data_IF_867995573026
#
_entry.id   IF_867995573026
#
_cell.length_a   1.000
_cell.length_b   1.000
_cell.length_c   1.000
_cell.angle_alpha   90.00
_cell.angle_beta   90.00
_cell.angle_gamma   90.00
#
_symmetry.space_group_name_H-M   'P 1'
#
loop_
_entity.id
_entity.type
_entity.pdbx_description
1 polymer ?
#
# COMPACT_ATOMS: atom_id res chain seq x y z
N UNK A 1 52.21 23.94 70.30
CA UNK A 1 51.64 24.64 69.45
C UNK A 1 51.83 23.65 67.83
N UNK A 2 51.20 23.14 67.82
CA UNK A 2 50.46 22.18 66.11
C UNK A 2 49.37 21.77 65.93
N UNK A 3 48.53 22.39 65.48
CA UNK A 3 47.31 22.77 64.36
C UNK A 3 47.03 21.28 63.44
N UNK A 4 46.23 20.65 63.87
CA UNK A 4 45.86 19.49 62.95
C UNK A 4 44.42 19.72 62.38
N UNK A 5 44.48 20.21 61.07
CA UNK A 5 43.20 20.37 60.64
C UNK A 5 42.53 19.45 59.76
N UNK A 6 41.48 19.03 59.82
CA UNK A 6 41.09 17.65 59.60
C UNK A 6 39.85 18.37 58.19
N UNK A 7 40.52 17.42 57.05
CA UNK A 7 39.76 17.27 56.11
C UNK A 7 38.45 16.75 55.38
N UNK A 8 37.24 17.02 55.47
CA UNK A 8 36.07 16.76 55.44
C UNK A 8 35.67 16.34 53.78
N UNK A 9 35.83 14.83 53.51
CA UNK A 9 35.82 14.71 52.34
C UNK A 9 34.06 14.74 51.89
N UNK A 10 33.32 15.33 51.24
CA UNK A 10 32.39 14.93 50.44
C UNK A 10 32.22 14.03 49.52
N UNK A 11 31.48 12.69 49.47
CA UNK A 11 31.18 12.38 48.02
C UNK A 11 29.98 12.62 47.26
N UNK A 12 30.07 12.93 46.23
CA UNK A 12 28.82 13.05 45.71
C UNK A 12 28.55 11.97 44.86
N UNK A 13 27.95 11.32 44.96
CA UNK A 13 26.99 10.48 44.17
C UNK A 13 26.04 10.80 43.63
N UNK A 14 26.61 10.82 41.91
CA UNK A 14 26.62 11.31 40.67
C UNK A 14 25.34 10.17 40.54
N UNK A 15 24.16 10.44 40.36
CA UNK A 15 22.82 9.74 39.83
C UNK A 15 22.82 9.23 38.52
N UNK A 16 23.32 8.49 37.55
CA UNK A 16 22.86 8.09 36.63
C UNK A 16 21.75 8.09 36.17
N UNK A 17 20.73 9.05 36.36
CA UNK A 17 19.50 8.94 35.44
C UNK A 17 19.69 8.50 33.79
N UNK A 18 19.45 7.58 33.35
CA UNK A 18 19.27 7.19 31.90
C UNK A 18 17.53 7.31 31.55
N UNK A 19 17.94 8.69 31.13
CA UNK A 19 16.78 8.99 30.42
C UNK A 19 16.42 8.11 28.80
N UNK A 20 15.47 7.27 28.85
CA UNK A 20 15.33 6.55 27.37
C UNK A 20 14.56 7.13 26.96
N UNK A 21 15.22 7.80 25.62
CA UNK A 21 14.79 8.58 24.40
C UNK A 21 13.16 7.30 24.29
N UNK A 22 11.92 8.02 24.58
CA UNK A 22 10.63 7.65 24.00
C UNK A 22 10.84 8.46 22.58
N UNK A 23 11.05 7.79 21.52
CA UNK A 23 10.81 8.89 19.97
C UNK A 23 9.18 9.16 20.36
N UNK A 24 8.77 10.26 20.65
CA UNK A 24 7.73 10.50 20.40
C UNK A 24 7.46 10.68 18.62
N UNK A 25 6.10 10.41 18.25
CA UNK A 25 5.66 10.50 17.10
C UNK A 25 6.37 12.53 16.32
N UNK A 26 6.75 12.08 15.08
CA UNK A 26 7.06 13.69 15.04
C UNK A 26 6.04 14.01 13.86
N UNK A 27 5.99 15.01 14.81
CA UNK A 27 4.35 15.85 13.67
C UNK A 27 5.36 16.53 12.31
N UNK A 28 4.85 15.91 11.36
CA UNK A 28 4.97 16.92 9.90
C UNK A 28 4.63 18.78 10.12
N UNK A 29 5.80 19.08 10.55
CA UNK A 29 5.25 20.79 10.16
C UNK A 29 6.07 21.26 8.98
N UNK A 30 5.50 22.02 8.26
CA UNK A 30 6.27 22.90 7.04
C UNK A 30 6.42 24.69 7.61
N UNK A 31 7.64 24.57 7.51
CA UNK A 31 8.21 25.83 8.18
C UNK A 31 7.80 26.79 7.20
N UNK A 32 7.29 28.37 7.75
CA UNK A 32 7.94 29.26 7.17
C UNK A 32 6.88 30.43 5.74
N UNK A 33 5.51 29.96 5.81
CA UNK A 33 4.50 30.53 5.40
C UNK A 33 3.64 30.94 6.45
N UNK A 34 2.84 31.62 5.97
CA UNK A 34 1.31 32.27 7.32
C UNK A 34 0.51 30.96 6.84
N UNK A 35 -0.50 30.78 7.41
CA UNK A 35 -1.79 29.83 7.46
C UNK A 35 -2.49 30.46 6.32
N UNK A 36 -3.07 29.66 5.26
CA UNK A 36 -4.21 29.99 4.56
C UNK A 36 -5.48 29.71 4.90
N UNK A 37 -6.31 31.39 5.19
CA UNK A 37 -7.84 30.74 5.33
C UNK A 37 -8.67 30.95 4.63
N UNK A 38 -8.19 30.65 3.52
CA UNK A 38 -9.32 30.86 1.99
C UNK A 38 -9.84 28.97 1.80
N UNK A 39 -10.64 28.96 0.92
CA UNK A 39 -10.99 28.02 0.44
C UNK A 39 -9.07 27.43 -0.25
N UNK A 40 -9.10 26.02 0.32
CA UNK A 40 -8.09 25.11 -0.26
C UNK A 40 -8.36 24.51 -1.61
N UNK A 41 -7.53 24.90 -2.56
CA UNK A 41 -7.30 23.68 -3.60
C UNK A 41 -6.05 22.88 -3.99
N UNK A 42 -7.02 21.43 -3.74
CA UNK A 42 -6.43 20.63 -4.01
C UNK A 42 -5.30 19.80 -5.26
N UNK A 43 -4.07 19.63 -5.59
CA UNK A 43 -3.84 18.94 -6.81
C UNK A 43 -3.65 17.49 -6.42
N UNK A 44 -4.37 17.08 -7.38
CA UNK A 44 -3.92 15.16 -7.23
C UNK A 44 -3.47 14.58 -8.41
N UNK A 45 -2.20 14.34 -8.31
CA UNK A 45 -1.97 13.28 -9.40
C UNK A 45 -2.08 12.12 -9.45
N UNK A 46 -2.74 11.46 -10.29
CA UNK A 46 -2.53 9.80 -10.08
C UNK A 46 -1.96 8.98 -11.36
N UNK A 47 -1.72 8.40 -10.77
CA UNK A 47 -0.37 7.09 -12.25
C UNK A 47 -1.66 6.81 -12.76
N UNK A 48 -2.62 6.16 -12.47
CA UNK A 48 -3.86 5.46 -13.53
C UNK A 48 -5.22 5.39 -12.76
N UNK A 49 -6.22 5.35 -13.80
CA UNK A 49 -7.49 4.95 -13.14
C UNK A 49 -8.07 3.15 -13.42
N UNK A 50 -7.30 2.72 -14.32
CA UNK A 50 -7.13 0.94 -14.69
C UNK A 50 -7.82 0.29 -13.63
N UNK A 51 -7.60 -0.08 -12.20
CA UNK A 51 -7.34 -0.95 -11.26
C UNK A 51 -9.07 -0.40 -10.37
N UNK A 52 -9.77 -1.28 -10.32
CA UNK A 52 -11.22 -0.83 -9.99
C UNK A 52 -10.89 -0.03 -8.53
N UNK A 53 -10.29 -0.04 -7.82
CA UNK A 53 -9.70 0.86 -6.73
C UNK A 53 -9.60 2.07 -6.73
N UNK A 54 -8.86 2.38 -7.80
CA UNK A 54 -8.17 3.86 -8.20
C UNK A 54 -9.23 5.13 -8.51
N UNK A 55 -10.63 4.49 -9.13
CA UNK A 55 -11.84 5.46 -8.91
C UNK A 55 -12.22 5.45 -7.71
N UNK A 56 -12.23 4.51 -6.79
CA UNK A 56 -13.25 4.59 -5.43
C UNK A 56 -12.02 5.59 -4.52
N UNK A 57 -10.78 5.36 -4.69
CA UNK A 57 -9.48 6.31 -4.07
C UNK A 57 -10.07 7.83 -4.51
N UNK A 58 -10.11 8.11 -5.84
CA UNK A 58 -10.40 9.39 -6.52
C UNK A 58 -11.44 9.63 -5.63
N UNK A 59 -13.12 9.27 -5.93
CA UNK A 59 -14.32 9.41 -5.36
C UNK A 59 -14.42 10.19 -4.16
N UNK A 60 -13.90 9.27 -3.74
CA UNK A 60 -13.98 9.33 -1.62
C UNK A 60 -12.91 10.25 -1.79
N UNK A 61 -11.84 10.64 -2.31
CA UNK A 61 -10.68 11.73 -1.79
C UNK A 61 -11.95 12.74 -2.17
N UNK A 62 -12.29 13.48 -3.58
CA UNK A 62 -12.67 14.32 -3.80
C UNK A 62 -14.20 14.51 -3.04
N UNK A 63 -14.73 13.49 -2.73
CA UNK A 63 -16.15 13.66 -1.78
C UNK A 63 -15.85 14.16 -0.05
N UNK A 64 -14.76 13.40 0.23
CA UNK A 64 -13.90 14.40 1.63
C UNK A 64 -13.54 15.56 1.78
N UNK A 65 -12.61 16.15 0.52
CA UNK A 65 -12.41 17.18 0.17
C UNK A 65 -13.25 18.61 0.46
N UNK A 66 -14.42 17.95 -0.59
CA UNK A 66 -14.89 18.89 -0.91
C UNK A 66 -16.09 19.28 0.85
N UNK A 67 -16.90 18.15 1.58
CA UNK A 67 -16.83 18.20 2.71
C UNK A 67 -16.32 19.13 3.96
N UNK A 68 -15.04 19.17 3.22
CA UNK A 68 -13.82 20.27 4.17
C UNK A 68 -14.01 21.25 3.49
N UNK A 69 -14.53 21.51 2.65
CA UNK A 69 -14.70 23.20 1.83
C UNK A 69 -13.18 23.49 0.90
N UNK A 70 -12.90 22.33 0.67
CA UNK A 70 -11.73 22.17 -0.74
C UNK A 70 -12.01 22.12 -1.72
N UNK A 71 -11.20 22.90 -2.60
CA UNK A 71 -11.57 21.87 -4.02
C UNK A 71 -10.91 20.81 -4.79
N UNK A 72 -10.54 20.01 -5.70
CA UNK A 72 -9.81 19.44 -5.77
C UNK A 72 -9.66 19.45 -7.57
N UNK A 73 -8.60 18.96 -8.04
CA UNK A 73 -8.00 18.82 -9.32
C UNK A 73 -7.51 17.96 -9.47
N UNK A 74 -8.27 16.88 -10.16
CA UNK A 74 -7.44 15.77 -10.07
C UNK A 74 -7.00 15.16 -12.13
N UNK A 75 -5.78 14.70 -12.07
CA UNK A 75 -4.93 14.24 -13.55
C UNK A 75 -4.91 13.21 -13.64
N UNK A 76 -4.83 12.08 -14.10
CA UNK A 76 -4.51 10.85 -14.44
C UNK A 76 -3.63 10.63 -15.46
N UNK A 77 -2.08 9.61 -15.42
CA UNK A 77 -0.89 9.76 -16.58
C UNK A 77 -1.41 8.72 -17.40
N UNK A 78 -2.17 7.98 -16.60
CA UNK A 78 -2.46 6.32 -17.15
C UNK A 78 -1.09 5.41 -17.62
N UNK A 79 -0.47 5.67 -16.89
CA UNK A 79 0.61 4.61 -16.60
C UNK A 79 2.19 5.26 -17.46
N UNK A 80 2.09 6.37 -17.42
CA UNK A 80 3.21 7.32 -18.15
C UNK A 80 4.24 8.63 -17.56
N UNK A 81 5.05 8.32 -17.57
CA UNK A 81 5.72 9.18 -15.75
C UNK A 81 6.13 10.68 -16.94
N UNK A 82 6.15 11.28 -17.71
CA UNK A 82 6.48 12.29 -18.73
C UNK A 82 4.89 13.05 -17.90
N UNK A 83 3.90 12.14 -18.36
CA UNK A 83 2.37 12.97 -18.30
C UNK A 83 2.35 13.36 -17.14
N UNK A 84 2.29 12.25 -16.50
CA UNK A 84 2.60 12.73 -14.72
C UNK A 84 3.28 14.26 -14.54
N UNK A 85 4.43 14.06 -14.96
CA UNK A 85 4.92 15.18 -15.21
C UNK A 85 4.74 16.25 -14.83
N UNK A 86 4.44 16.07 -16.70
CA UNK A 86 3.61 17.49 -17.13
C UNK A 86 2.59 17.61 -16.47
N UNK A 87 1.55 16.57 -15.93
CA UNK A 87 0.22 17.08 -15.24
C UNK A 87 0.80 17.77 -14.13
N UNK A 88 1.69 17.26 -13.33
CA UNK A 88 1.74 17.84 -11.89
C UNK A 88 2.20 19.51 -12.08
N UNK A 89 3.05 19.71 -12.70
CA UNK A 89 3.48 21.14 -13.42
C UNK A 89 2.58 22.19 -13.62
N UNK A 90 1.41 21.89 -14.47
CA UNK A 90 0.03 22.11 -14.82
C UNK A 90 -0.83 22.39 -13.50
N UNK A 91 -1.00 21.35 -12.52
CA UNK A 91 -1.43 21.76 -11.22
C UNK A 91 -0.74 22.83 -10.19
N UNK A 92 0.49 22.98 -10.24
CA UNK A 92 1.77 23.79 -9.52
C UNK A 92 1.21 24.66 -10.46
N UNK A 93 1.05 25.61 -11.50
CA UNK A 93 0.64 26.11 -12.54
C UNK A 93 -0.83 27.22 -11.94
N UNK A 94 -1.68 26.11 -12.10
CA UNK A 94 -2.94 26.53 -11.48
C UNK A 94 -3.12 27.18 -9.94
N UNK A 95 -1.64 26.96 -9.48
CA UNK A 95 -1.69 27.84 -7.98
C UNK A 95 -2.88 26.78 -6.79
N UNK A 96 -2.41 25.08 -6.65
CA UNK A 96 -2.68 24.46 -5.82
C UNK A 96 -2.11 24.81 -4.83
N UNK A 97 -2.49 24.84 -3.32
CA UNK A 97 -1.97 25.01 -2.42
C UNK A 97 -1.40 23.74 -1.57
N UNK A 98 -2.10 22.58 -2.15
CA UNK A 98 -1.27 21.01 -1.92
C UNK A 98 -0.93 20.02 -2.88
N UNK A 99 -0.16 19.59 -3.13
CA UNK A 99 -0.09 18.63 -4.06
C UNK A 99 -0.17 16.81 -3.77
N UNK A 100 -0.73 16.47 -4.21
CA UNK A 100 -1.50 14.78 -3.69
C UNK A 100 -0.71 14.11 -4.91
N UNK A 101 0.05 12.87 -4.65
CA UNK A 101 0.87 12.32 -5.56
C UNK A 101 0.49 10.79 -5.77
N UNK A 102 0.07 9.96 -6.13
CA UNK A 102 0.21 8.41 -6.39
C UNK A 102 1.37 8.85 -7.65
N UNK A 103 2.26 7.87 -7.29
CA UNK A 103 3.29 8.25 -8.18
C UNK A 103 3.03 6.57 -9.22
N UNK A 104 3.59 6.83 -10.57
CA UNK A 104 3.72 5.62 -11.70
C UNK A 104 5.04 4.92 -11.05
N UNK A 105 6.13 5.77 -11.04
CA UNK A 105 7.62 5.71 -10.99
C UNK A 105 8.15 6.23 -9.68
N UNK A 106 8.41 5.48 -8.86
CA UNK A 106 8.66 6.02 -7.22
C UNK A 106 10.03 6.74 -7.09
N UNK A 107 10.71 6.81 -8.27
CA UNK A 107 12.04 7.58 -8.12
C UNK A 107 11.44 8.51 -9.15
N UNK A 108 10.96 8.86 -10.24
CA UNK A 108 11.26 10.08 -11.31
C UNK A 108 10.51 10.50 -10.94
N UNK A 109 9.10 10.76 -9.65
CA UNK A 109 8.29 10.95 -9.54
C UNK A 109 9.08 12.48 -8.02
N UNK A 110 10.38 11.86 -8.14
CA UNK A 110 11.04 13.37 -7.31
C UNK A 110 11.38 14.66 -7.79
N UNK A 111 11.19 14.44 -9.45
CA UNK A 111 11.36 15.27 -9.86
C UNK A 111 9.92 16.31 -9.48
N UNK A 112 8.81 15.52 -9.70
CA UNK A 112 7.42 16.74 -9.05
C UNK A 112 7.39 17.11 -7.58
N UNK A 113 7.89 16.46 -6.74
CA UNK A 113 8.15 17.08 -5.26
C UNK A 113 9.12 18.32 -5.32
N UNK A 114 10.57 18.14 -6.21
CA UNK A 114 11.44 19.30 -6.05
C UNK A 114 10.65 20.59 -7.17
N UNK A 115 9.86 20.42 -7.67
CA UNK A 115 8.83 21.22 -8.64
C UNK A 115 7.96 22.10 -7.47
N UNK A 116 7.38 21.10 -7.03
CA UNK A 116 6.44 21.87 -5.74
C UNK A 116 7.40 22.52 -4.80
N UNK A 117 8.42 22.32 -4.13
CA UNK A 117 9.12 22.68 -3.48
C UNK A 117 9.65 24.09 -3.74
N UNK A 118 9.98 23.87 -5.06
CA UNK A 118 10.42 25.42 -5.35
C UNK A 118 9.21 26.75 -5.38
N UNK A 119 8.11 26.02 -5.61
CA UNK A 119 7.16 27.29 -4.96
C UNK A 119 6.43 26.85 -3.95
N UNK A 120 7.27 26.53 -2.83
CA UNK A 120 6.45 26.37 -1.67
C UNK A 120 5.17 25.38 -1.19
N UNK A 121 4.77 24.77 -2.11
CA UNK A 121 3.89 23.67 -2.37
C UNK A 121 4.21 22.45 -1.51
N UNK A 122 3.60 21.93 -0.51
CA UNK A 122 4.02 21.03 0.01
C UNK A 122 3.01 19.50 -0.58
N UNK A 123 3.98 18.73 -0.78
CA UNK A 123 3.20 17.04 -0.72
C UNK A 123 3.42 16.46 -0.14
N UNK A 124 1.88 15.44 -0.71
CA UNK A 124 1.81 14.27 0.21
C UNK A 124 1.52 13.50 -1.03
N UNK A 125 2.15 11.84 -0.55
CA UNK A 125 2.33 10.56 -1.28
C UNK A 125 1.47 9.70 -0.83
N UNK A 126 0.71 9.51 -1.76
CA UNK A 126 -0.84 9.13 -1.77
C UNK A 126 -0.29 7.41 -2.20
N UNK A 127 -1.12 6.49 -0.86
CA UNK A 127 -0.77 4.84 -1.13
C UNK A 127 0.77 4.62 -1.80
N UNK A 128 1.41 5.02 -2.69
CA UNK A 128 2.25 4.63 -3.38
C UNK A 128 3.60 6.01 -2.75
N UNK A 129 5.05 5.26 -2.05
CA UNK A 129 5.94 6.26 -1.73
C UNK A 129 6.74 7.29 -3.15
N UNK A 130 7.47 8.00 -3.01
CA UNK A 130 7.87 9.13 -4.08
C UNK A 130 9.52 8.65 -2.95
N UNK A 131 10.14 8.44 -3.67
CA UNK A 131 11.87 7.89 -3.07
C UNK A 131 12.57 8.88 -3.09
N UNK A 132 13.66 9.26 -2.96
CA UNK A 132 14.85 10.12 -2.70
C UNK A 132 14.04 11.32 -2.76
N UNK A 133 13.26 12.02 -1.95
CA UNK A 133 12.92 13.21 -2.22
C UNK A 133 12.25 13.71 -0.98
N UNK A 134 12.30 15.23 -0.52
CA UNK A 134 11.49 16.36 0.61
C UNK A 134 10.23 15.63 0.68
N UNK A 135 9.50 14.50 0.43
CA UNK A 135 8.15 14.30 0.55
C UNK A 135 7.88 14.74 1.82
N UNK A 136 6.64 16.08 2.45
CA UNK A 136 6.45 16.32 3.43
C UNK A 136 5.47 15.16 5.00
N UNK A 137 4.68 14.31 3.96
CA UNK A 137 3.88 13.19 4.71
C UNK A 137 3.41 12.36 3.74
N UNK A 138 3.68 10.82 4.43
CA UNK A 138 2.87 9.69 3.52
C UNK A 138 1.67 8.85 3.92
N UNK A 139 0.61 8.41 3.06
CA UNK A 139 -0.66 8.07 4.17
C UNK A 139 -0.99 7.06 2.74
N UNK A 140 -0.91 5.70 3.43
CA UNK A 140 -0.34 4.50 3.02
C UNK A 140 -1.39 3.64 3.84
N UNK A 141 -1.38 2.26 3.57
CA UNK A 141 -1.11 0.65 4.15
C UNK A 141 0.26 0.40 4.08
N UNK A 142 -0.04 -0.58 5.70
CA UNK A 142 1.35 -1.15 6.03
C UNK A 142 1.73 -2.47 5.05
N UNK A 143 2.80 -1.90 3.66
CA UNK A 143 2.93 -2.51 2.57
C UNK A 143 3.88 -3.72 2.70
N UNK A 144 4.77 -3.56 4.32
CA UNK A 144 5.20 -5.01 4.58
C UNK A 144 4.16 -5.84 4.81
N UNK A 145 3.58 -5.59 5.68
CA UNK A 145 2.41 -6.23 6.58
C UNK A 145 1.30 -6.90 5.70
N UNK A 146 1.02 -6.19 4.26
CA UNK A 146 0.75 -6.66 2.92
C UNK A 146 0.94 -7.97 2.75
N UNK A 147 2.34 -7.76 2.33
CA UNK A 147 3.20 -8.98 1.82
C UNK A 147 3.08 -10.28 2.88
N UNK A 148 3.57 -9.98 4.71
CA UNK A 148 3.39 -10.85 4.89
C UNK A 148 2.38 -11.87 5.07
N UNK A 149 1.27 -10.66 5.27
CA UNK A 149 -0.40 -11.84 5.64
C UNK A 149 -0.34 -12.26 3.84
N UNK A 150 0.03 -12.04 2.72
CA UNK A 150 -0.44 -12.97 1.88
C UNK A 150 1.00 -14.58 1.75
N UNK A 151 2.03 -14.19 2.38
CA UNK A 151 2.78 -15.36 2.80
C UNK A 151 2.16 -16.40 3.66
N UNK A 152 2.02 -15.67 5.06
CA UNK A 152 1.51 -16.76 5.77
C UNK A 152 0.03 -17.50 5.75
N UNK A 153 -0.81 -16.56 4.87
CA UNK A 153 -1.91 -17.42 4.30
C UNK A 153 -1.79 -18.74 3.45
N UNK A 154 -0.83 -17.96 2.76
CA UNK A 154 -0.94 -19.87 1.86
C UNK A 154 0.62 -20.66 2.20
N UNK A 155 0.73 -20.13 3.42
CA UNK A 155 2.39 -21.33 4.02
C UNK A 155 1.58 -22.19 4.82
N UNK A 156 0.33 -21.72 5.45
CA UNK A 156 -0.35 -22.13 6.53
C UNK A 156 -1.29 -23.62 5.80
N UNK A 157 -1.62 -23.20 4.39
CA UNK A 157 -2.29 -24.09 3.52
C UNK A 157 -1.30 -24.28 2.41
N UNK A 158 -0.30 -24.41 2.05
CA UNK A 158 0.84 -25.37 0.97
C UNK A 158 2.14 -25.37 1.94
N UNK A 159 1.86 -26.23 3.68
CA UNK A 159 3.36 -26.05 3.98
C UNK A 159 4.73 -26.25 3.32
N UNK A 160 4.53 -27.17 2.20
CA UNK A 160 5.61 -27.56 1.44
C UNK A 160 4.77 -27.35 -0.19
N UNK A 161 6.54 -27.49 -1.10
CA UNK A 161 6.42 -27.73 -2.39
C UNK A 161 6.51 -26.35 -3.13
N UNK A 162 6.74 -26.13 -4.50
CA UNK A 162 7.26 -25.48 -5.33
C UNK A 162 6.10 -24.28 -4.51
N UNK A 163 6.64 -23.01 -5.01
CA UNK A 163 5.87 -21.46 -5.14
C UNK A 163 6.22 -20.90 -6.61
N UNK A 164 5.26 -19.70 -6.59
CA UNK A 164 5.84 -18.98 -7.69
C UNK A 164 5.33 -17.80 -7.06
N UNK A 165 6.31 -16.46 -7.48
CA UNK A 165 6.34 -15.29 -6.50
C UNK A 165 5.86 -14.53 -8.27
N UNK A 166 4.46 -13.60 -7.86
CA UNK A 166 4.40 -12.76 -8.94
C UNK A 166 4.55 -10.92 -8.50
N UNK A 167 5.58 -10.32 -8.66
CA UNK A 167 5.73 -9.05 -7.86
C UNK A 167 4.55 -8.23 -9.01
N UNK A 168 4.40 -6.87 -8.67
CA UNK A 168 3.51 -6.14 -9.09
C UNK A 168 5.05 -5.25 -10.14
N UNK A 169 4.64 -3.68 -10.48
CA UNK A 169 5.26 -3.26 -11.41
C UNK A 169 6.60 -2.94 -10.42
N UNK A 170 7.87 -2.82 -11.20
CA UNK A 170 9.07 -3.00 -10.21
C UNK A 170 9.34 -1.11 -10.30
N UNK A 171 9.06 -0.52 -10.60
CA UNK A 171 8.80 1.15 -10.32
C UNK A 171 8.15 1.94 -9.30
N UNK A 172 7.11 0.86 -8.73
CA UNK A 172 6.36 0.91 -7.65
C UNK A 172 7.49 0.59 -6.44
N UNK A 173 7.11 1.56 -5.66
CA UNK A 173 7.91 1.20 -4.25
C UNK A 173 7.02 0.19 -3.06
N UNK A 174 5.54 0.30 -3.68
CA UNK A 174 4.89 -0.94 -2.73
C UNK A 174 4.90 -2.44 -3.12
N UNK A 175 5.64 -2.63 -4.56
CA UNK A 175 5.47 -4.17 -4.96
C UNK A 175 6.82 -4.58 -4.22
N UNK A 176 7.84 -3.68 -3.89
CA UNK A 176 9.14 -4.12 -3.69
C UNK A 176 8.93 -4.62 -1.83
N UNK A 177 7.97 -3.68 -1.16
CA UNK A 177 7.82 -3.93 0.00
C UNK A 177 6.35 -4.89 0.51
N UNK A 178 6.10 -5.14 -0.26
CA UNK A 178 4.72 -6.26 -0.40
C UNK A 178 6.00 -7.61 -0.82
N UNK A 179 7.03 -7.60 -1.50
CA UNK A 179 8.29 -8.69 -1.88
C UNK A 179 9.03 -8.63 -0.38
N UNK A 180 9.00 -7.66 0.24
CA UNK A 180 9.75 -8.07 1.69
C UNK A 180 8.83 -8.60 2.77
N UNK A 181 7.82 -8.03 2.95
CA UNK A 181 6.95 -9.08 3.82
C UNK A 181 6.54 -10.30 3.15
N UNK A 182 6.83 -10.71 2.14
CA UNK A 182 6.20 -11.75 1.97
C UNK A 182 7.66 -12.71 2.09
N UNK A 183 8.87 -12.37 1.79
CA UNK A 183 10.24 -13.16 2.15
C UNK A 183 10.10 -13.46 3.50
N UNK A 184 10.02 -12.30 4.29
CA UNK A 184 9.92 -12.35 5.96
C UNK A 184 9.20 -13.39 6.54
N UNK A 185 7.72 -13.78 5.89
CA UNK A 185 7.59 -14.98 6.02
C UNK A 185 8.16 -16.19 5.05
N UNK A 186 8.14 -16.56 4.17
CA UNK A 186 9.05 -17.50 3.35
C UNK A 186 10.03 -17.94 3.61
N UNK A 187 11.34 -16.88 3.92
CA UNK A 187 12.64 -16.84 4.01
C UNK A 187 12.90 -18.63 4.63
N UNK A 188 12.22 -18.50 6.19
CA UNK A 188 12.69 -19.85 7.45
C UNK A 188 12.49 -21.18 6.86
N UNK A 189 10.95 -21.17 5.72
CA UNK A 189 10.67 -22.45 5.22
C UNK A 189 11.60 -22.75 4.08
N UNK A 190 11.77 -22.11 3.60
CA UNK A 190 12.72 -22.07 1.84
C UNK A 190 14.23 -22.79 2.83
N UNK A 191 14.75 -22.19 3.76
CA UNK A 191 16.07 -22.54 4.28
C UNK A 191 15.89 -23.72 4.83
N UNK A 192 14.75 -23.91 5.43
CA UNK A 192 14.50 -25.70 6.05
C UNK A 192 14.12 -26.63 4.66
N UNK A 193 13.80 -26.04 3.53
CA UNK A 193 13.76 -27.08 2.35
C UNK A 193 12.68 -27.61 2.39
N UNK A 194 11.48 -26.92 3.04
CA UNK A 194 10.48 -26.86 2.98
C UNK A 194 9.20 -26.55 1.86
N UNK A 195 9.57 -25.33 1.26
CA UNK A 195 9.19 -25.06 0.07
C UNK A 195 10.46 -24.55 -0.35
N UNK A 196 10.07 -24.65 -2.36
CA UNK A 196 11.12 -23.85 -2.94
C UNK A 196 10.65 -23.32 -3.74
N UNK A 197 11.08 -21.72 -4.26
CA UNK A 197 10.61 -20.44 -5.30
C UNK A 197 11.03 -21.50 -6.16
N UNK A 198 10.31 -21.54 -7.60
CA UNK A 198 10.50 -21.80 -8.46
C UNK A 198 10.52 -20.98 -9.44
N UNK A 199 9.90 -19.99 -9.54
CA UNK A 199 10.40 -18.41 -9.93
C UNK A 199 10.06 -17.26 -9.52
N UNK A 200 10.72 -16.42 -9.24
CA UNK A 200 10.30 -15.04 -8.80
C UNK A 200 10.20 -13.89 -10.12
N UNK A 201 9.16 -13.36 -10.36
CA UNK A 201 8.98 -12.62 -11.65
C UNK A 201 8.10 -11.24 -11.22
N UNK A 202 8.32 -10.50 -11.79
CA UNK A 202 7.82 -8.92 -11.57
C UNK A 202 6.72 -8.59 -12.98
N UNK A 203 5.44 -8.73 -12.50
CA UNK A 203 4.53 -8.01 -13.76
C UNK A 203 4.74 -6.19 -14.08
N UNK A 204 5.51 -5.98 -14.92
CA UNK A 204 5.15 -4.53 -15.35
C UNK A 204 3.84 -4.07 -15.86
N UNK A 205 4.20 -2.59 -14.81
CA UNK A 205 2.78 -1.84 -14.78
C UNK A 205 1.56 -3.12 -14.32
N UNK A 206 1.88 -3.79 -13.65
CA UNK A 206 1.00 -5.04 -13.04
C UNK A 206 -0.43 -5.15 -13.96
N UNK A 207 0.50 -5.91 -15.24
CA UNK A 207 -0.31 -6.00 -16.14
C UNK A 207 -0.96 -7.79 -16.02
N UNK A 208 -1.96 -8.06 -15.44
CA UNK A 208 -2.70 -9.36 -15.67
C UNK A 208 -1.50 -10.54 -16.73
N UNK A 209 -1.50 -9.59 -18.07
CA UNK A 209 -0.59 -10.58 -19.42
C UNK A 209 0.67 -11.36 -18.98
N UNK A 210 0.88 -9.98 -18.15
CA UNK A 210 2.71 -10.20 -17.90
C UNK A 210 2.51 -11.62 -16.68
N UNK A 211 1.49 -11.41 -15.81
CA UNK A 211 1.22 -12.42 -14.72
C UNK A 211 0.86 -14.51 -15.53
N UNK A 212 0.15 -13.89 -16.48
CA UNK A 212 0.00 -15.15 -17.23
C UNK A 212 0.97 -15.82 -17.87
N UNK A 213 1.64 -14.65 -18.82
CA UNK A 213 2.98 -15.40 -19.31
C UNK A 213 4.07 -16.09 -17.71
N UNK A 214 4.27 -15.64 -16.76
CA UNK A 214 5.17 -15.81 -15.87
C UNK A 214 4.86 -17.24 -15.58
N UNK A 215 3.66 -17.05 -15.09
CA UNK A 215 2.84 -18.18 -14.63
C UNK A 215 2.96 -19.68 -15.85
N UNK A 216 2.80 -19.33 -17.36
CA UNK A 216 2.52 -20.51 -17.81
C UNK A 216 4.04 -20.93 -17.91
N UNK A 217 5.34 -20.31 -18.35
CA UNK A 217 6.35 -20.35 -18.10
C UNK A 217 6.76 -20.88 -17.02
N UNK A 218 6.36 -20.64 -16.20
CA UNK A 218 6.53 -21.17 -14.38
C UNK A 218 6.13 -22.74 -14.41
N UNK A 219 4.55 -23.44 -14.68
CA UNK A 219 4.12 -24.48 -15.08
C UNK A 219 5.12 -25.53 -15.98
N UNK A 220 4.87 -25.25 -16.96
CA UNK A 220 6.33 -25.04 -17.88
C UNK A 220 7.15 -26.53 -17.27
N UNK A 221 7.96 -24.91 -16.80
CA UNK A 221 9.63 -25.55 -16.35
C UNK A 221 9.47 -26.57 -15.22
N UNK A 222 7.93 -26.51 -14.50
CA UNK A 222 7.85 -27.03 -13.28
C UNK A 222 6.96 -28.15 -13.35
N UNK A 223 6.98 -29.10 -14.64
CA UNK A 223 6.07 -29.78 -15.20
C UNK A 223 4.54 -30.00 -14.17
N UNK A 224 4.07 -28.66 -14.53
CA UNK A 224 2.55 -28.31 -13.69
C UNK A 224 2.32 -28.61 -12.18
N UNK A 225 4.13 -28.39 -11.31
CA UNK A 225 4.20 -28.78 -10.08
C UNK A 225 4.52 -27.68 -9.15
N UNK A 226 3.19 -26.79 -9.06
CA UNK A 226 3.22 -25.69 -8.07
C UNK A 226 2.60 -25.76 -6.92
N UNK A 227 2.59 -25.55 -5.53
CA UNK A 227 1.50 -25.68 -4.56
C UNK A 227 0.77 -24.32 -4.27
N UNK A 228 2.04 -23.39 -4.47
CA UNK A 228 0.91 -21.98 -4.07
C UNK A 228 1.22 -20.77 -5.53
N UNK A 229 0.88 -19.41 -5.80
CA UNK A 229 1.34 -18.82 -6.24
C UNK A 229 1.13 -17.57 -5.67
N UNK A 230 2.60 -16.70 -4.86
CA UNK A 230 2.37 -15.34 -3.90
C UNK A 230 2.15 -14.42 -5.08
N UNK A 231 0.85 -13.86 -5.48
CA UNK A 231 0.43 -12.99 -6.42
C UNK A 231 0.30 -11.53 -5.89
N UNK A 232 0.53 -10.29 -6.24
CA UNK A 232 1.01 -9.48 -5.61
C UNK A 232 -0.48 -8.37 -5.06
N UNK A 233 -1.15 -8.76 -5.91
CA UNK A 233 -2.74 -7.91 -6.40
C UNK A 233 -3.69 -8.64 -7.04
N UNK A 234 -4.73 -8.11 -7.28
CA UNK A 234 -5.72 -9.13 -7.30
C UNK A 234 -6.33 -9.57 -9.21
N UNK A 235 -5.24 -8.76 -10.14
CA UNK A 235 -4.92 -8.43 -11.21
C UNK A 235 -4.45 -9.55 -11.52
N UNK A 236 -2.78 -9.06 -11.44
CA UNK A 236 -1.81 -10.22 -11.81
C UNK A 236 -2.44 -11.86 -11.21
N UNK A 237 -3.06 -12.07 -10.05
CA UNK A 237 -3.83 -12.98 -9.61
C UNK A 237 -5.09 -13.37 -10.08
N UNK A 238 -5.90 -12.69 -11.29
CA UNK A 238 -6.27 -13.35 -12.00
C UNK A 238 -5.78 -13.99 -13.38
N UNK A 239 -4.47 -13.20 -14.32
CA UNK A 239 -3.40 -13.24 -15.12
C UNK A 239 -2.85 -15.24 -14.47
N UNK A 240 -2.62 -15.45 -13.18
CA UNK A 240 -1.69 -16.28 -12.62
C UNK A 240 -2.97 -17.83 -12.43
N UNK A 241 -4.22 -16.83 -12.46
CA UNK A 241 -5.47 -18.10 -12.28
C UNK A 241 -5.45 -18.63 -13.20
N UNK A 242 -5.81 -17.89 -14.72
CA UNK A 242 -6.49 -17.96 -15.81
C UNK A 242 -4.86 -19.16 -16.48
N UNK A 243 -4.01 -19.28 -16.27
CA UNK A 243 -2.67 -19.78 -17.11
C UNK A 243 -2.74 -21.61 -15.90
N UNK A 244 -3.44 -21.45 -15.09
CA UNK A 244 -3.81 -22.55 -14.18
C UNK A 244 -4.87 -23.46 -14.42
N UNK A 245 -5.95 -22.30 -14.62
CA UNK A 245 -6.90 -22.85 -15.26
C UNK A 245 -6.55 -23.58 -17.07
N UNK A 246 -6.07 -23.42 -17.83
CA UNK A 246 -5.48 -23.80 -18.84
C UNK A 246 -4.87 -25.19 -18.84
N UNK A 247 -4.55 -25.22 -17.38
CA UNK A 247 -3.67 -26.51 -17.18
C UNK A 247 -4.65 -27.44 -16.14
N UNK A 248 -6.10 -27.02 -16.31
CA UNK A 248 -6.77 -27.79 -15.11
C UNK A 248 -6.52 -27.57 -13.18
N UNK A 249 -5.51 -26.83 -13.23
CA UNK A 249 -4.80 -26.79 -12.14
C UNK A 249 -5.58 -25.34 -10.59
N UNK A 250 -7.25 -24.43 -11.62
CA UNK A 250 -7.15 -23.59 -10.65
C UNK A 250 -8.45 -24.46 -9.79
N UNK A 251 -8.10 -23.70 -8.55
CA UNK A 251 -8.77 -24.16 -6.94
C UNK A 251 -7.54 -25.15 -6.30
N UNK A 252 -6.89 -25.43 -6.99
CA UNK A 252 -5.72 -26.74 -6.25
C UNK A 252 -4.51 -26.73 -6.19
N UNK A 253 -4.27 -25.04 -6.52
CA UNK A 253 -3.19 -24.23 -6.18
C UNK A 253 -3.37 -23.24 -5.44
N UNK A 254 -3.30 -22.66 -4.87
CA UNK A 254 -3.56 -21.93 -3.65
C UNK A 254 -2.79 -20.71 -4.20
N UNK A 255 -3.60 -19.58 -4.64
CA UNK A 255 -3.26 -17.97 -5.41
C UNK A 255 -4.01 -17.01 -4.07
N UNK A 256 -2.85 -16.29 -4.01
CA UNK A 256 -3.16 -14.91 -3.71
C UNK A 256 -3.75 -13.60 -3.99
N UNK A 257 -4.12 -12.72 -3.08
CA UNK A 257 -4.16 -11.33 -3.90
C UNK A 257 -4.03 -10.20 -3.15
N UNK A 258 -4.79 -8.78 -3.59
CA UNK A 258 -4.92 -7.76 -2.82
C UNK A 258 -5.58 -6.35 -3.50
N UNK A 259 -6.45 -6.24 -2.89
CA UNK A 259 -7.12 -5.08 -3.13
C UNK A 259 -8.98 -4.94 -3.44
N UNK A 260 -9.23 -6.51 -2.83
CA UNK A 260 -10.24 -7.15 -3.32
C UNK A 260 -11.39 -6.86 -4.38
N UNK A 261 -10.78 -6.85 -5.66
CA UNK A 261 -11.87 -6.67 -6.70
C UNK A 261 -12.60 -7.53 -6.61
N UNK A 262 -13.87 -6.85 -7.43
CA UNK A 262 -14.98 -7.49 -7.52
C UNK A 262 -14.83 -9.29 -8.18
N UNK A 263 -13.78 -8.85 -9.04
CA UNK A 263 -13.65 -10.27 -10.04
C UNK A 263 -12.86 -11.14 -9.13
N UNK A 264 -11.75 -10.78 -8.00
CA UNK A 264 -11.67 -11.52 -6.92
C UNK A 264 -12.14 -12.24 -6.11
N UNK A 265 -12.98 -11.08 -5.72
CA UNK A 265 -13.97 -12.32 -4.47
C UNK A 265 -15.01 -12.90 -5.26
N UNK A 266 -15.47 -12.99 -6.61
CA UNK A 266 -16.21 -13.85 -7.49
C UNK A 266 -15.30 -14.58 -7.45
N UNK A 267 -13.40 -15.18 -7.44
CA UNK A 267 -12.44 -16.40 -7.61
C UNK A 267 -12.71 -17.03 -5.88
N UNK A 268 -12.63 -16.01 -4.99
CA UNK A 268 -12.76 -16.89 -3.78
C UNK A 268 -13.57 -17.34 -3.33
N UNK A 269 -14.98 -16.60 -3.71
CA UNK A 269 -16.02 -17.57 -3.48
C UNK A 269 -16.53 -18.80 -4.09
N UNK A 270 -15.84 -18.88 -5.65
CA UNK A 270 -15.94 -19.97 -6.20
C UNK A 270 -14.79 -21.09 -6.42
N UNK A 271 -13.73 -20.38 -5.01
CA UNK A 271 -12.98 -21.34 -5.11
C UNK A 271 -11.62 -21.46 -5.68
N UNK A 272 -11.18 -20.46 -6.91
CA UNK A 272 -10.45 -20.63 -7.53
C UNK A 272 -9.18 -19.41 -6.54
N UNK A 273 -9.66 -18.51 -6.11
CA UNK A 273 -8.59 -17.93 -5.95
C UNK A 273 -8.75 -17.71 -3.81
N UNK A 274 -7.69 -17.82 -3.58
CA UNK A 274 -7.64 -18.36 -1.82
C UNK A 274 -8.13 -17.32 -1.18
N UNK A 275 -7.22 -15.90 -1.40
CA UNK A 275 -7.49 -14.75 -0.26
C UNK A 275 -6.88 -13.36 -1.11
N UNK A 276 -7.53 -12.69 -0.75
CA UNK A 276 -6.98 -11.37 -0.92
C UNK A 276 -6.78 -10.59 0.21
N UNK A 277 -6.05 -9.29 -0.16
CA UNK A 277 -5.87 -8.50 0.94
C UNK A 277 -7.09 -7.34 1.00
N UNK A 278 -7.60 -6.92 1.45
CA UNK A 278 -8.69 -5.77 1.31
C UNK A 278 -7.93 -4.93 2.00
N UNK A 279 -8.36 -3.77 1.32
CA UNK A 279 -6.72 -2.45 1.73
C UNK A 279 -8.66 -1.06 1.87
N UNK A 280 -9.15 -0.88 2.99
CA UNK A 280 -10.53 0.04 2.85
C UNK A 280 -10.26 1.12 2.54
N UNK A 281 -9.98 1.73 1.11
CA UNK A 281 -9.89 2.29 0.46
C UNK A 281 -10.53 3.74 0.59
N UNK A 282 -11.54 3.87 1.45
CA UNK A 282 -12.93 4.90 1.59
C UNK A 282 -11.74 5.43 2.97
N UNK A 283 -10.94 4.23 3.60
CA UNK A 283 -10.45 5.30 4.42
C UNK A 283 -9.24 5.86 4.55
N UNK A 284 -8.51 5.39 3.64
CA UNK A 284 -6.87 5.62 3.30
C UNK A 284 -7.47 7.10 2.31
N UNK A 285 -8.32 7.45 1.48
CA UNK A 285 -8.68 8.59 0.95
C UNK A 285 -9.61 9.88 1.94
N UNK A 286 -10.35 9.44 2.77
CA UNK A 286 -10.84 10.08 3.54
C UNK A 286 -9.96 11.02 3.94
N UNK A 287 -8.47 10.00 4.95
CA UNK A 287 -7.61 10.23 5.84
C UNK A 287 -6.60 11.17 4.91
N UNK A 288 -6.47 10.68 4.04
CA UNK A 288 -5.41 11.70 3.12
C UNK A 288 -6.49 13.53 2.75
N UNK A 289 -7.23 13.58 2.60
CA UNK A 289 -7.93 14.28 2.23
C UNK A 289 -8.00 15.13 3.34
N UNK A 290 -8.37 14.73 4.53
CA UNK A 290 -7.67 15.32 5.69
C UNK A 290 -6.71 16.58 5.75
N UNK A 291 -5.40 14.81 5.82
CA UNK A 291 -3.92 16.24 5.41
C UNK A 291 -3.54 16.47 4.76
N UNK A 292 -4.02 16.44 3.74
CA UNK A 292 -3.85 17.45 2.26
C UNK A 292 -4.78 18.35 3.25
N UNK A 293 -5.96 19.04 3.36
CA UNK A 293 -6.18 20.45 4.06
C UNK A 293 -5.18 20.70 4.65
N UNK A 294 -4.85 19.89 5.74
CA UNK A 294 -4.12 20.48 7.17
C UNK A 294 -2.76 21.01 6.63
N UNK A 295 -2.08 20.38 5.66
CA UNK A 295 -0.93 20.71 4.87
C UNK A 295 -1.09 22.05 4.50
N UNK A 296 -1.78 22.34 3.70
CA UNK A 296 -2.35 23.03 2.62
C UNK A 296 -2.49 24.66 3.54
N UNK A 297 -3.47 24.19 4.78
CA UNK A 297 -3.56 25.35 6.16
C UNK A 297 -1.99 25.20 6.79
N UNK A 298 -1.08 24.77 6.47
CA UNK A 298 0.31 24.86 7.30
C UNK A 298 -0.13 24.05 8.97
N UNK A 299 -1.18 23.19 8.97
CA UNK A 299 -1.49 22.56 10.42
C UNK A 299 -0.95 21.51 10.66
N UNK A 300 -0.43 21.01 12.01
CA UNK A 300 0.41 19.52 12.30
C UNK A 300 -0.69 18.57 11.55
N UNK A 301 0.13 17.88 11.20
CA UNK A 301 -0.69 16.30 10.65
C UNK A 301 -0.30 15.18 12.33
N UNK A 302 -1.23 14.63 12.75
CA UNK A 302 -0.18 13.65 13.37
C UNK A 302 0.19 12.18 12.52
N UNK A 303 1.41 11.54 12.07
CA UNK A 303 1.89 10.97 12.05
C UNK A 303 1.79 9.14 12.86
N UNK A 304 1.36 8.68 12.32
CA UNK A 304 1.52 7.23 13.01
C UNK A 304 2.69 6.48 12.88
N UNK A 305 3.68 6.99 12.32
CA UNK A 305 4.88 6.52 12.22
C UNK A 305 5.85 6.86 11.12
N UNK A 306 7.15 6.69 10.59
CA UNK A 306 7.93 6.78 10.01
C UNK A 306 8.60 6.09 8.81
N UNK A 307 8.36 6.43 7.62
CA UNK A 307 9.30 5.52 6.59
C UNK A 307 10.08 6.08 5.49
N UNK A 308 11.11 5.54 6.08
CA UNK A 308 12.26 5.69 5.12
C UNK A 308 12.55 5.62 3.69
N UNK A 309 12.76 7.09 2.83
CA UNK A 309 12.58 7.24 1.35
C UNK A 309 13.62 6.93 0.52
N UNK A 310 14.49 7.29 1.22
CA UNK A 310 16.46 7.02 0.84
C UNK A 310 16.71 8.73 1.19
N UNK A 311 16.16 9.62 1.17
CA UNK A 311 16.34 11.02 1.76
C UNK A 311 16.13 11.39 3.12
N UNK A 312 14.75 10.48 3.57
CA UNK A 312 14.38 11.25 4.87
C UNK A 312 13.52 10.16 5.31
N UNK A 313 13.68 10.01 6.73
CA UNK A 313 12.62 9.49 7.39
C UNK A 313 11.37 10.39 7.22
N UNK A 314 10.24 9.87 6.55
CA UNK A 314 8.80 10.53 5.61
C UNK A 314 8.18 10.37 7.45
N UNK A 315 7.51 11.45 7.85
CA UNK A 315 6.34 11.13 8.61
C UNK A 315 4.81 10.22 7.92
N UNK A 316 4.66 9.19 8.55
CA UNK A 316 3.88 8.25 7.29
C UNK A 316 2.27 8.35 8.45
N UNK A 317 1.25 8.14 7.70
CA UNK A 317 0.01 7.44 8.14
C UNK A 317 -0.50 6.04 7.65
N UNK A 318 -0.04 5.15 8.35
CA UNK A 318 0.10 3.79 7.81
C UNK A 318 -1.58 3.32 8.44
N UNK A 319 -2.26 3.02 7.34
CA UNK A 319 -3.52 1.85 7.69
C UNK A 319 -3.10 0.47 7.68
N UNK A 320 -3.90 -0.41 8.59
CA UNK A 320 -3.83 -1.84 8.68
C UNK A 320 -4.90 -2.65 7.10
N UNK A 321 -4.32 -3.35 6.64
CA UNK A 321 -4.80 -4.43 6.12
C UNK A 321 -5.86 -5.06 6.62
N UNK A 322 -6.12 -6.01 6.04
CA UNK A 322 -7.67 -7.40 6.13
C UNK A 322 -7.61 -8.11 5.53
N UNK A 323 -7.12 -9.06 6.11
CA UNK A 323 -7.62 -10.57 5.33
C UNK A 323 -8.58 -11.20 4.76
N UNK A 324 -8.64 -11.06 3.54
CA UNK A 324 -10.33 -11.88 3.14
C UNK A 324 -10.06 -12.99 1.86
N UNK A 325 -11.28 -14.08 2.63
CA UNK A 325 -11.50 -15.52 1.87
C UNK A 325 -13.10 -15.31 2.00
N UNK A 326 -13.03 -16.72 1.39
CA UNK A 326 -14.16 -17.06 1.47
C UNK A 326 -15.47 -16.96 2.66
N UNK A 327 -15.12 -17.56 3.93
CA UNK A 327 -15.52 -17.37 4.94
C UNK A 327 -15.45 -16.09 5.95
N UNK A 328 -14.92 -14.69 5.28
CA UNK A 328 -15.28 -13.85 5.71
C UNK A 328 -15.70 -12.70 5.26
N UNK A 329 -15.96 -12.67 3.62
CA UNK A 329 -16.70 -11.96 2.59
C UNK A 329 -17.28 -10.97 2.77
N UNK A 330 -18.83 -11.91 3.86
CA UNK A 330 -19.99 -11.23 4.00
C UNK A 330 -19.26 -10.03 5.24
N UNK A 331 -18.87 -10.39 6.25
CA UNK A 331 -18.34 -9.79 7.63
C UNK A 331 -17.59 -7.87 7.26
N UNK A 332 -16.73 -8.34 6.33
CA UNK A 332 -15.99 -7.33 5.46
C UNK A 332 -16.21 -6.55 4.39
N UNK A 333 -16.39 -7.32 3.27
CA UNK A 333 -16.88 -6.71 1.90
C UNK A 333 -18.29 -6.18 1.54
N UNK A 334 -18.93 -7.28 2.03
CA UNK A 334 -20.83 -6.64 1.81
C UNK A 334 -21.14 -5.67 3.00
N UNK A 335 -20.32 -5.89 4.35
CA UNK A 335 -20.83 -4.92 5.24
C UNK A 335 -20.13 -3.82 5.26
N UNK A 336 -19.09 -3.57 4.89
CA UNK A 336 -18.54 -2.11 4.32
C UNK A 336 -19.36 -1.55 3.23
N UNK A 337 -20.20 -2.54 2.81
CA UNK A 337 -20.35 -1.57 1.29
C UNK A 337 -19.64 -1.42 0.63
N UNK A 338 -18.17 -2.47 -0.11
CA UNK A 338 -17.71 -2.09 -0.97
C UNK A 338 -17.84 -3.01 -2.03
N UNK A 339 -18.39 -4.42 -1.48
CA UNK A 339 -19.12 -4.60 -3.41
C UNK A 339 -21.18 -5.29 -2.97
N UNK A 340 -21.76 -5.54 -3.33
CA UNK A 340 -22.98 -6.10 -2.97
C UNK A 340 -23.04 -7.58 -3.52
N UNK A 341 -23.29 -7.79 -2.58
CA UNK A 341 -23.70 -9.48 -2.40
C UNK A 341 -24.08 -10.17 -3.90
N UNK A 342 -25.35 -9.39 -4.21
CA UNK A 342 -25.84 -9.85 -5.93
C UNK A 342 -24.40 -9.95 -6.67
N UNK A 343 -24.02 -9.05 -7.19
CA UNK A 343 -22.25 -8.95 -7.55
C UNK A 343 -21.30 -9.84 -7.51
N UNK A 344 -20.85 -10.29 -6.05
CA UNK A 344 -20.26 -10.72 -5.51
C UNK A 344 -20.73 -12.76 -6.12
N UNK A 345 -22.50 -12.99 -5.61
CA UNK A 345 -22.49 -14.18 -5.99
C UNK A 345 -22.85 -14.54 -7.32
N UNK A 346 -23.09 -13.77 -8.09
CA UNK A 346 -23.84 -13.82 -9.45
C UNK A 346 -23.64 -14.93 -10.17
N UNK A 347 -22.31 -15.56 -10.17
CA UNK A 347 -22.37 -17.06 -10.57
C UNK A 347 -22.47 -18.00 -9.48
N UNK A 348 -22.58 -18.17 -8.99
CA UNK A 348 -23.46 -18.57 -7.70
C UNK A 348 -24.54 -19.26 -7.45
N UNK A 349 -24.75 -20.76 -7.75
CA UNK A 349 -26.33 -21.42 -7.44
C UNK A 349 -26.95 -20.37 -6.36
N UNK A 350 -28.41 -20.03 -6.16
CA UNK A 350 -28.78 -19.00 -5.68
C UNK A 350 -28.70 -19.97 -3.68
N UNK A 351 -29.23 -21.00 -4.43
CA UNK A 351 -29.05 -21.68 -2.95
C UNK A 351 -27.87 -22.07 -2.10
N UNK A 352 -26.95 -21.85 -2.33
CA UNK A 352 -25.37 -21.64 -2.03
C UNK A 352 -24.98 -20.59 -1.44
N UNK A 353 -25.63 -19.23 -1.92
CA UNK A 353 -25.52 -17.95 -1.25
C UNK A 353 -25.74 -17.72 0.03
N UNK A 354 -24.88 -17.50 1.06
CA UNK A 354 -24.91 -17.21 2.25
C UNK A 354 -26.46 -16.50 2.62
N UNK A 355 -26.97 -16.95 3.63
CA UNK A 355 -28.36 -16.75 4.20
C UNK A 355 -28.05 -15.11 4.71
N UNK A 356 -28.70 -13.93 4.63
CA UNK A 356 -29.11 -12.55 5.40
C UNK A 356 -29.12 -13.25 7.02
N UNK A 357 -28.05 -12.97 7.50
CA UNK A 357 -28.22 -12.73 9.12
C UNK A 357 -28.40 -14.25 9.49
N UNK A 358 -27.54 -14.82 9.82
CA UNK A 358 -26.50 -15.41 10.87
C UNK A 358 -25.23 -14.95 11.54
#
# INVERSE_FOLDING_TARGET
>A
MRWTGTLLIVLLAAGLSTAGCICAPSDARIAGAAPKTGPVRIGFSMDTLKEERWQRDRDYFVARAKELGAEVLVQAANGDDAVQTQQAENLLTQGVDVLVVAPHNAEIAASIVESARNQGVPVLSYDRLIRNSDVDLYVSFDNVKVGETQARYLLERAPKGNYLLIGGSPTDNNARLFRQGQMNVLQPAIDRGDIKIVADQWAREWLASEALKHTENALTQSSNNIAAVVASNDGTAGGAIRALEEQQLAGKVFVSGQDAELAAIQRIVAGTQAMTVYKPVQQLARRAAEAAVALARRESVEATSTVNNGFKEVPSVLLEPIVVDKNNVMETIVSDGYHKMEDIYRNIPRDQWPRAGK
#
